data_IF_618154734490
#
_entry.id   IF_618154734490
#
_cell.length_a   1.000
_cell.length_b   1.000
_cell.length_c   1.000
_cell.angle_alpha   90.00
_cell.angle_beta   90.00
_cell.angle_gamma   90.00
#
_symmetry.space_group_name_H-M   'P 1'
#
loop_
_entity.id
_entity.type
_entity.pdbx_description
1 polymer ?
#
# COMPACT_ATOMS: atom_id res chain seq x y z
N UNK A 1 1.49 -25.34 -18.07
CA UNK A 1 1.52 -25.14 -16.72
C UNK A 1 2.34 -24.55 -16.18
N UNK A 2 2.21 -23.27 -15.39
CA UNK A 2 3.26 -23.19 -14.66
C UNK A 2 4.23 -23.23 -13.84
N UNK A 3 5.46 -23.85 -13.03
CA UNK A 3 5.65 -24.42 -12.20
C UNK A 3 5.46 -24.10 -11.18
N UNK A 4 5.39 -24.63 -9.78
CA UNK A 4 4.54 -24.42 -8.65
C UNK A 4 4.88 -23.45 -8.21
N UNK A 5 6.59 -23.15 -7.55
CA UNK A 5 7.40 -21.95 -7.57
C UNK A 5 6.76 -20.42 -8.31
N UNK A 6 6.66 -20.72 -9.45
CA UNK A 6 5.99 -19.71 -10.01
C UNK A 6 4.59 -18.85 -9.69
N UNK A 7 4.24 -19.98 -9.65
CA UNK A 7 2.51 -19.45 -9.45
C UNK A 7 2.40 -19.19 -8.26
N UNK A 8 3.29 -19.80 -7.62
CA UNK A 8 3.25 -18.82 -5.90
C UNK A 8 3.62 -17.32 -5.84
N UNK A 9 4.37 -17.46 -6.64
CA UNK A 9 5.25 -15.99 -6.93
C UNK A 9 3.80 -14.98 -7.22
N UNK A 10 3.21 -15.25 -8.04
CA UNK A 10 1.86 -14.27 -8.92
C UNK A 10 0.85 -14.49 -7.63
N UNK A 11 0.53 -14.70 -6.82
CA UNK A 11 -0.51 -15.07 -5.58
C UNK A 11 -0.02 -14.34 -4.48
N UNK A 12 1.55 -14.77 -4.16
CA UNK A 12 2.21 -14.14 -2.96
C UNK A 12 2.72 -12.48 -3.25
N UNK A 13 2.82 -12.16 -4.61
CA UNK A 13 3.27 -10.82 -4.74
C UNK A 13 1.79 -9.59 -4.45
N UNK A 14 0.90 -10.22 -5.05
CA UNK A 14 -0.13 -9.11 -5.35
C UNK A 14 -0.73 -9.23 -3.67
N UNK A 15 -0.40 -10.31 -2.82
CA UNK A 15 -1.22 -10.25 -1.78
C UNK A 15 0.08 -9.69 -0.82
N UNK A 16 1.05 -9.45 -0.62
CA UNK A 16 1.57 -8.53 -0.11
C UNK A 16 1.57 -6.96 -0.46
N UNK A 17 1.24 -6.54 -1.72
CA UNK A 17 1.25 -5.44 -2.78
C UNK A 17 -0.22 -4.94 -1.63
N UNK A 18 -1.33 -5.92 -1.76
CA UNK A 18 -2.62 -5.71 -1.18
C UNK A 18 -2.50 -5.50 0.45
N UNK A 19 -2.09 -6.24 1.12
CA UNK A 19 -1.95 -6.14 2.46
C UNK A 19 -1.09 -4.72 2.79
N UNK A 20 0.32 -4.45 2.07
CA UNK A 20 0.87 -3.33 2.36
C UNK A 20 -0.04 -2.27 2.07
N UNK A 21 -0.64 -2.24 0.69
CA UNK A 21 -1.33 -0.88 0.75
C UNK A 21 -2.76 -0.58 1.50
N UNK A 22 -3.39 -2.01 2.33
CA UNK A 22 -4.39 -1.35 3.20
C UNK A 22 -3.96 -1.07 4.33
N UNK A 23 -2.84 -1.41 4.76
CA UNK A 23 -1.76 -0.91 5.99
C UNK A 23 -1.79 0.60 5.96
N UNK A 24 -1.48 0.81 4.42
CA UNK A 24 -1.16 2.24 4.03
C UNK A 24 -2.36 3.31 4.13
N UNK A 25 -3.48 2.40 3.67
CA UNK A 25 -4.82 3.14 3.56
C UNK A 25 -5.71 3.43 5.27
N UNK A 26 -4.98 2.01 6.07
CA UNK A 26 -5.72 2.40 7.17
C UNK A 26 -4.80 3.26 8.19
N UNK A 27 -3.50 3.18 8.84
CA UNK A 27 -2.36 4.27 9.05
C UNK A 27 -1.47 5.23 8.26
N UNK A 28 -2.06 5.94 7.16
CA UNK A 28 -1.47 6.85 6.92
C UNK A 28 -0.77 8.24 7.23
N UNK A 29 -1.42 8.65 8.37
CA UNK A 29 -0.29 9.44 9.78
C UNK A 29 0.48 9.03 9.85
N UNK A 30 0.87 8.02 10.57
CA UNK A 30 1.66 6.69 10.98
C UNK A 30 3.07 6.79 10.08
N UNK A 31 2.94 6.69 9.04
CA UNK A 31 3.97 5.88 7.93
C UNK A 31 4.64 7.07 7.54
N UNK A 32 3.89 8.59 7.47
CA UNK A 32 4.18 9.82 6.55
C UNK A 32 4.43 11.01 7.51
N UNK A 33 4.39 10.98 8.69
CA UNK A 33 4.78 11.77 10.06
C UNK A 33 6.48 11.85 9.79
N UNK A 34 6.82 13.09 9.85
CA UNK A 34 8.42 13.48 9.85
C UNK A 34 8.49 14.78 11.07
N UNK A 35 9.55 14.78 12.00
CA UNK A 35 9.94 15.81 12.58
C UNK A 35 10.78 15.96 11.76
N UNK A 36 10.76 17.24 11.18
CA UNK A 36 11.97 18.09 10.76
C UNK A 36 12.11 19.13 11.74
N UNK A 37 13.92 19.06 11.57
CA UNK A 37 14.51 20.62 12.31
C UNK A 37 14.50 21.70 11.70
N UNK A 38 14.06 22.52 11.99
CA UNK A 38 14.00 24.17 11.68
C UNK A 38 15.19 24.49 12.17
N UNK A 39 15.80 26.00 11.48
CA UNK A 39 16.99 26.54 11.15
C UNK A 39 16.94 27.29 12.69
N UNK A 40 16.08 27.35 13.15
CA UNK A 40 15.85 28.05 14.80
C UNK A 40 16.06 27.35 15.69
N UNK A 41 16.89 26.11 15.41
CA UNK A 41 16.73 25.08 16.61
C UNK A 41 15.07 24.41 16.75
N UNK A 42 14.24 24.60 16.51
CA UNK A 42 13.02 24.13 17.33
C UNK A 42 12.75 22.76 16.22
N UNK A 43 11.99 21.70 16.54
CA UNK A 43 11.58 20.52 15.95
C UNK A 43 10.15 20.61 15.98
N UNK A 44 9.69 21.00 14.72
CA UNK A 44 8.57 21.30 14.15
C UNK A 44 7.95 19.25 13.33
N UNK A 45 6.52 19.16 13.48
CA UNK A 45 6.06 17.92 12.90
C UNK A 45 5.38 18.48 11.82
N UNK A 46 5.99 18.01 10.59
CA UNK A 46 5.58 18.43 9.69
C UNK A 46 4.23 17.56 9.40
N UNK A 47 3.39 17.32 9.26
CA UNK A 47 1.73 16.95 9.01
C UNK A 47 1.31 16.80 7.72
N UNK A 48 1.23 16.09 7.28
CA UNK A 48 0.37 16.21 6.11
C UNK A 48 -0.96 16.48 5.86
N UNK A 49 -1.45 17.35 5.05
CA UNK A 49 -2.83 17.80 5.03
C UNK A 49 -4.11 16.67 4.51
N UNK A 50 -4.84 17.01 5.50
CA UNK A 50 -6.23 16.11 5.86
C UNK A 50 -6.84 15.53 4.07
N UNK A 51 -6.59 16.60 3.32
CA UNK A 51 -6.66 16.35 1.63
C UNK A 51 -5.59 15.41 1.03
N UNK A 52 -5.01 15.37 1.68
CA UNK A 52 -3.67 14.06 1.23
C UNK A 52 -3.79 13.13 1.65
N UNK A 53 -4.02 13.00 2.74
CA UNK A 53 -4.50 11.71 3.66
C UNK A 53 -5.34 11.04 3.12
N UNK A 54 -6.74 11.58 2.98
CA UNK A 54 -7.86 11.13 2.51
C UNK A 54 -7.86 10.56 0.92
N UNK A 55 -6.66 11.17 0.15
CA UNK A 55 -6.59 10.71 -0.94
C UNK A 55 -5.44 9.70 -1.11
N UNK A 56 -4.84 9.15 0.03
CA UNK A 56 -3.98 8.10 0.16
C UNK A 56 -4.76 6.77 0.57
N UNK A 57 -5.40 7.36 1.29
CA UNK A 57 -6.68 6.22 1.86
C UNK A 57 -7.17 5.82 1.03
N UNK A 58 -7.81 6.90 0.20
CA UNK A 58 -8.54 5.79 -1.23
C UNK A 58 -7.77 5.65 -2.45
N UNK A 59 -6.95 6.24 -2.46
CA UNK A 59 -5.89 5.41 -3.17
C UNK A 59 -5.06 4.32 -2.95
N UNK A 60 -4.57 4.00 -1.52
CA UNK A 60 -4.82 1.95 -0.79
C UNK A 60 -5.68 1.80 -0.76
N UNK A 61 -6.80 1.68 -0.98
CA UNK A 61 -8.06 1.01 -0.95
C UNK A 61 -8.30 0.65 -2.64
N UNK A 62 -7.77 1.71 -3.57
CA UNK A 62 -8.13 1.25 -4.94
C UNK A 62 -6.62 0.30 -5.23
N UNK A 63 -5.81 0.19 -4.76
CA UNK A 63 -4.45 -0.48 -5.24
C UNK A 63 -4.63 -2.06 -4.30
N UNK A 64 -5.48 -1.33 -3.30
CA UNK A 64 -5.94 -3.46 -2.21
C UNK A 64 -6.48 -4.27 -3.29
N UNK A 65 -7.48 -3.30 -3.76
CA UNK A 65 -8.91 -3.58 -4.88
C UNK A 65 -8.14 -4.74 -6.32
N UNK A 66 -7.21 -3.79 -7.03
CA UNK A 66 -6.61 -3.88 -8.23
C UNK A 66 -6.19 -5.62 -7.68
N UNK A 67 -5.14 -5.58 -6.57
CA UNK A 67 -4.17 -6.75 -6.09
C UNK A 67 -5.01 -7.92 -5.98
N UNK A 68 -6.20 -7.68 -5.29
CA UNK A 68 -6.84 -8.69 -4.98
C UNK A 68 -7.81 -9.33 -6.41
N UNK A 69 -7.88 -8.47 -7.24
CA UNK A 69 -8.23 -8.69 -8.75
C UNK A 69 -7.50 -9.29 -9.32
N UNK A 70 -6.26 -9.17 -9.36
CA UNK A 70 -4.82 -10.22 -10.25
C UNK A 70 -4.64 -11.07 -9.32
N UNK A 71 -5.00 -11.45 -8.22
CA UNK A 71 -4.46 -12.89 -7.31
C UNK A 71 -6.12 -13.38 -8.17
N UNK A 72 -7.69 -13.37 -7.81
CA UNK A 72 -8.88 -13.77 -8.51
C UNK A 72 -8.26 -14.12 -10.05
N UNK A 73 -7.68 -13.39 -10.57
CA UNK A 73 -7.40 -13.51 -12.26
C UNK A 73 -6.55 -14.78 -12.18
N UNK A 74 -5.49 -14.87 -11.81
CA UNK A 74 -4.35 -15.95 -11.33
C UNK A 74 -5.17 -16.97 -11.08
N UNK A 75 -5.96 -16.97 -10.46
CA UNK A 75 -6.66 -18.76 -10.29
C UNK A 75 -7.56 -18.85 -11.52
N UNK A 76 -8.73 -17.61 -11.72
CA UNK A 76 -9.38 -18.05 -13.21
C UNK A 76 -8.60 -18.49 -14.27
N UNK A 77 -7.54 -17.81 -14.76
CA UNK A 77 -7.21 -17.75 -16.52
C UNK A 77 -5.89 -18.42 -16.10
N UNK A 78 -5.26 -18.65 -15.32
CA UNK A 78 -3.76 -19.31 -15.14
C UNK A 78 -3.96 -20.92 -14.41
N UNK A 79 -3.76 -22.23 -14.73
CA UNK A 79 -4.58 -22.90 -14.75
C UNK A 79 -3.33 -23.84 -14.48
#
# INVERSE_FOLDING_TARGET
>A
MLPAPFRLFFVAVPLLVGAGALAMAAFPRRLTAWQARSPDGSTQRIEPSDTRILMMRVMGVVVAALALLMVFANFAFIP
#
